data_IF_705092091406
#
_entry.id   IF_705092091406
#
_cell.length_a   1.000
_cell.length_b   1.000
_cell.length_c   1.000
_cell.angle_alpha   90.00
_cell.angle_beta   90.00
_cell.angle_gamma   90.00
#
_symmetry.space_group_name_H-M   'P 1'
#
loop_
_entity.id
_entity.type
_entity.pdbx_description
1 polymer ?
#
# COMPACT_ATOMS: atom_id res chain seq x y z
N UNK A 1 -30.08 -8.46 -2.44
CA UNK A 1 -28.89 -9.38 -3.25
C UNK A 1 -29.56 -9.81 -5.02
N UNK A 2 -30.50 -10.57 -4.47
CA UNK A 2 -31.22 -11.11 -5.96
C UNK A 2 -31.20 -10.90 -6.91
N UNK A 3 -32.11 -9.13 -7.42
CA UNK A 3 -32.02 -8.27 -8.51
C UNK A 3 -30.89 -8.18 -9.16
N UNK A 4 -29.78 -8.37 -8.23
CA UNK A 4 -28.23 -7.82 -9.14
C UNK A 4 -28.12 -9.29 -10.15
N UNK A 5 -28.76 -10.50 -9.48
CA UNK A 5 -28.29 -11.80 -10.03
C UNK A 5 -29.22 -11.65 -11.13
N UNK A 6 -30.50 -11.59 -10.89
CA UNK A 6 -31.74 -11.38 -11.68
C UNK A 6 -31.34 -10.45 -13.27
N UNK A 7 -31.02 -9.63 -12.93
CA UNK A 7 -30.58 -8.01 -13.75
C UNK A 7 -29.72 -9.26 -14.81
N UNK A 8 -28.70 -9.56 -14.15
CA UNK A 8 -27.32 -9.98 -14.95
C UNK A 8 -27.55 -11.57 -15.68
N UNK A 9 -28.74 -12.37 -15.30
CA UNK A 9 -29.38 -13.75 -15.92
C UNK A 9 -30.41 -13.28 -16.69
N UNK A 10 -31.03 -12.16 -16.66
CA UNK A 10 -31.98 -12.02 -17.66
C UNK A 10 -31.75 -11.03 -18.63
N UNK A 11 -30.25 -10.37 -18.68
CA UNK A 11 -30.08 -8.97 -19.65
C UNK A 11 -28.89 -9.97 -20.19
N UNK A 12 -27.73 -11.05 -19.37
CA UNK A 12 -26.83 -11.08 -20.33
C UNK A 12 -26.56 -12.94 -20.34
N UNK A 13 -27.12 -13.51 -19.74
CA UNK A 13 -27.68 -14.90 -20.00
C UNK A 13 -26.07 -15.59 -18.95
N UNK A 14 -25.47 -15.00 -18.27
CA UNK A 14 -24.64 -15.38 -17.46
C UNK A 14 -24.98 -16.62 -16.19
N UNK A 15 -24.11 -17.37 -16.14
CA UNK A 15 -24.23 -18.11 -15.05
C UNK A 15 -24.09 -17.27 -13.70
N UNK A 16 -24.54 -17.35 -12.61
CA UNK A 16 -24.50 -16.06 -11.90
C UNK A 16 -24.46 -16.56 -10.45
N UNK A 17 -23.75 -16.42 -9.71
CA UNK A 17 -23.73 -17.07 -8.35
C UNK A 17 -24.18 -15.90 -6.91
N UNK A 18 -24.66 -16.27 -5.91
CA UNK A 18 -24.39 -15.05 -5.12
C UNK A 18 -23.54 -15.59 -3.74
N UNK A 19 -22.59 -15.02 -3.06
CA UNK A 19 -22.00 -15.41 -1.47
C UNK A 19 -22.50 -14.47 -0.58
N UNK A 20 -23.23 -14.86 0.13
CA UNK A 20 -22.86 -13.89 1.61
C UNK A 20 -21.70 -14.11 2.90
N UNK A 21 -20.93 -13.55 2.72
CA UNK A 21 -20.09 -13.80 3.95
C UNK A 21 -20.24 -14.28 5.07
N UNK A 22 -21.09 -13.09 5.74
CA UNK A 22 -21.94 -13.14 7.15
C UNK A 22 -20.56 -13.58 7.79
N UNK A 23 -20.83 -13.81 9.16
CA UNK A 23 -19.91 -13.78 10.16
C UNK A 23 -18.49 -14.20 10.39
N UNK A 24 -17.93 -14.69 9.03
CA UNK A 24 -16.40 -15.02 9.02
C UNK A 24 -15.83 -13.14 8.78
N UNK A 25 -16.35 -12.38 8.45
CA UNK A 25 -16.22 -11.04 8.47
C UNK A 25 -15.53 -10.58 9.63
N UNK A 26 -15.96 -11.13 11.08
CA UNK A 26 -15.68 -10.75 12.41
C UNK A 26 -14.69 -11.79 12.97
N UNK A 27 -14.46 -13.43 12.44
CA UNK A 27 -13.17 -14.14 12.86
C UNK A 27 -11.77 -13.57 12.80
N UNK A 28 -11.09 -14.90 12.80
CA UNK A 28 -10.04 -15.01 12.25
C UNK A 28 -8.79 -14.74 13.32
N UNK A 29 -7.26 -14.45 13.02
CA UNK A 29 -6.15 -13.73 13.78
C UNK A 29 -6.37 -12.03 13.66
N UNK A 30 -6.11 -11.18 14.16
CA UNK A 30 -6.15 -9.71 13.69
C UNK A 30 -4.92 -9.12 13.09
N UNK A 31 -4.98 -8.52 12.50
CA UNK A 31 -3.90 -8.45 11.17
C UNK A 31 -2.40 -7.75 11.59
N UNK A 32 -1.74 -7.55 10.96
CA UNK A 32 -0.37 -6.98 11.63
C UNK A 32 -0.80 -4.83 11.96
N UNK A 33 -1.36 -4.90 10.76
CA UNK A 33 -2.07 -3.08 10.81
C UNK A 33 -2.95 -3.05 12.37
N UNK A 34 -3.85 -4.02 12.78
CA UNK A 34 -4.94 -3.73 13.61
C UNK A 34 -3.77 -3.84 14.97
N UNK A 35 -3.19 -5.05 15.03
CA UNK A 35 -2.32 -5.22 16.24
C UNK A 35 -1.43 -3.81 16.62
N UNK A 36 -0.43 -3.30 15.59
CA UNK A 36 -0.10 -2.22 15.73
C UNK A 36 -1.00 -0.64 16.40
N UNK A 37 -2.20 -0.34 15.37
CA UNK A 37 -3.00 0.14 15.24
C UNK A 37 -4.00 0.28 16.93
N UNK A 38 -4.09 -1.04 17.56
CA UNK A 38 -4.61 -1.36 18.75
C UNK A 38 -3.58 -0.94 20.15
N UNK A 39 -2.44 -1.53 19.78
CA UNK A 39 -1.46 -1.10 20.43
C UNK A 39 -1.17 0.57 20.66
N UNK A 40 -1.03 1.04 19.75
CA UNK A 40 -0.89 2.43 19.31
C UNK A 40 -1.86 3.23 20.02
N UNK A 41 -3.41 3.28 19.81
CA UNK A 41 -4.62 3.85 20.34
C UNK A 41 -4.74 3.25 22.15
N UNK A 42 -4.29 2.18 22.51
CA UNK A 42 -4.54 1.68 23.93
C UNK A 42 -3.23 2.54 24.55
N UNK A 43 -1.76 2.71 24.51
CA UNK A 43 -0.82 3.31 24.60
C UNK A 43 -1.74 4.64 25.06
N UNK A 44 -1.97 5.66 24.02
CA UNK A 44 -2.44 6.74 24.03
C UNK A 44 -3.92 7.43 24.73
N UNK A 45 -4.63 6.26 25.29
CA UNK A 45 -5.43 6.29 25.47
C UNK A 45 -5.31 6.26 27.15
N UNK A 46 -4.29 5.59 27.52
CA UNK A 46 -4.05 5.41 28.87
C UNK A 46 -3.04 7.11 29.41
N UNK A 47 -2.48 7.40 28.30
CA UNK A 47 -1.85 8.92 28.25
C UNK A 47 -2.60 9.92 28.41
N UNK A 48 -4.47 9.60 27.53
CA UNK A 48 -4.72 10.75 27.28
C UNK A 48 -6.07 10.47 29.12
N UNK A 49 -6.04 9.71 29.33
CA UNK A 49 -7.23 9.73 30.93
C UNK A 49 -5.86 10.29 32.18
N UNK A 50 -4.19 9.82 32.37
CA UNK A 50 -3.59 10.70 33.06
C UNK A 50 -3.12 11.84 32.69
N UNK A 51 -3.16 12.74 31.53
CA UNK A 51 -4.03 14.16 31.53
C UNK A 51 -4.84 14.84 31.68
N UNK A 52 -6.13 13.82 32.01
CA UNK A 52 -7.14 14.56 32.05
C UNK A 52 -7.83 15.55 33.54
N UNK A 53 -7.72 16.45 32.81
CA UNK A 53 -8.89 17.24 33.96
C UNK A 53 -9.67 17.36 33.87
N UNK A 54 -10.81 17.64 35.46
CA UNK A 54 -12.47 17.53 35.48
C UNK A 54 -13.06 18.72 34.32
N UNK A 55 -12.13 19.54 33.66
CA UNK A 55 -12.55 20.72 32.77
C UNK A 55 -12.49 19.67 31.36
N UNK A 56 -11.86 18.90 31.35
CA UNK A 56 -11.19 17.57 30.04
C UNK A 56 -12.39 16.92 29.69
N UNK A 57 -12.89 17.50 28.18
CA UNK A 57 -14.07 16.95 27.73
C UNK A 57 -13.70 15.10 27.70
N UNK A 58 -14.47 14.39 27.48
CA UNK A 58 -14.10 12.64 27.21
C UNK A 58 -14.00 13.21 25.86
N UNK A 59 -13.01 11.93 25.31
CA UNK A 59 -12.92 12.11 24.08
C UNK A 59 -12.36 10.55 23.41
N UNK A 60 -11.99 10.58 22.25
CA UNK A 60 -12.17 9.26 21.50
C UNK A 60 -10.65 9.09 21.05
N UNK A 61 -9.80 8.33 21.05
CA UNK A 61 -8.53 7.82 20.64
C UNK A 61 -8.70 7.56 19.34
N UNK A 62 -8.06 8.17 18.49
CA UNK A 62 -7.91 7.72 17.24
C UNK A 62 -6.79 8.34 16.36
N UNK A 63 -6.47 8.12 14.98
CA UNK A 63 -5.31 7.65 14.47
C UNK A 63 -5.56 8.47 12.72
N UNK A 64 -4.73 9.70 13.03
CA UNK A 64 -5.04 10.80 11.42
C UNK A 64 -3.78 11.14 10.90
N UNK A 65 -3.45 10.65 9.85
CA UNK A 65 -2.25 11.24 9.08
C UNK A 65 -0.99 10.49 9.42
N UNK A 66 -1.32 9.27 10.36
CA UNK A 66 -0.05 8.05 11.12
C UNK A 66 0.27 8.41 12.55
N UNK A 67 -0.35 9.67 12.72
CA UNK A 67 -0.43 10.18 14.24
C UNK A 67 -1.47 10.03 15.11
N UNK A 68 -1.50 10.13 16.11
CA UNK A 68 -2.13 9.74 17.21
C UNK A 68 -3.17 11.36 17.88
N UNK A 69 -4.69 11.06 18.14
CA UNK A 69 -5.29 12.08 18.16
C UNK A 69 -6.41 11.93 19.06
N UNK A 70 -6.98 12.77 20.22
CA UNK A 70 -7.90 13.18 20.80
C UNK A 70 -9.11 13.86 19.96
N UNK A 71 -9.96 13.10 19.79
CA UNK A 71 -11.70 14.13 19.19
C UNK A 71 -12.27 14.00 20.14
N UNK A 72 -13.65 15.18 20.61
CA UNK A 72 -14.09 15.05 21.04
C UNK A 72 -15.25 13.73 21.59
N UNK A 73 -16.21 13.25 22.31
CA UNK A 73 -16.94 12.24 22.08
C UNK A 73 -18.35 12.82 21.31
N UNK A 74 -18.56 13.62 22.07
CA UNK A 74 -19.74 14.35 21.91
C UNK A 74 -19.76 14.51 20.30
N UNK A 75 -18.96 15.29 19.30
CA UNK A 75 -18.74 15.42 18.00
C UNK A 75 -18.76 14.33 16.95
N UNK A 76 -17.93 13.52 17.68
CA UNK A 76 -17.57 12.09 17.09
C UNK A 76 -19.38 11.33 17.08
N UNK A 77 -19.84 11.28 17.62
CA UNK A 77 -21.21 10.80 18.25
C UNK A 77 -22.65 11.95 17.06
N UNK A 78 -22.52 12.97 16.99
CA UNK A 78 -23.49 13.97 16.31
C UNK A 78 -22.71 13.35 15.17
N UNK A 79 -21.58 13.63 14.53
CA UNK A 79 -20.75 13.56 12.91
C UNK A 79 -21.66 11.76 12.63
N UNK A 80 -21.70 10.67 13.50
CA UNK A 80 -21.97 9.34 12.66
C UNK A 80 -23.68 9.74 12.74
N UNK A 81 -24.25 10.39 13.40
CA UNK A 81 -25.53 10.33 13.33
C UNK A 81 -26.00 11.22 11.80
N UNK A 82 -25.25 12.33 11.65
CA UNK A 82 -25.63 13.54 10.15
C UNK A 82 -25.22 12.73 9.51
N UNK A 83 -24.51 11.73 9.05
CA UNK A 83 -24.27 10.76 8.05
C UNK A 83 -25.61 9.67 7.50
N UNK A 84 -25.99 9.44 8.58
CA UNK A 84 -27.34 8.65 8.84
C UNK A 84 -28.25 9.48 8.12
N UNK A 85 -28.59 10.30 8.62
CA UNK A 85 -29.58 11.61 8.55
C UNK A 85 -29.43 12.23 6.68
N UNK A 86 -28.45 12.51 6.61
CA UNK A 86 -27.90 12.44 5.35
C UNK A 86 -28.50 11.54 4.19
N UNK A 87 -28.82 10.04 4.79
CA UNK A 87 -28.43 8.93 3.80
C UNK A 87 -30.37 8.80 3.91
N UNK A 88 -30.93 8.99 5.21
CA UNK A 88 -32.56 8.79 5.11
C UNK A 88 -32.90 10.00 3.66
N UNK A 89 -32.64 11.48 4.35
CA UNK A 89 -32.94 12.51 3.57
C UNK A 89 -32.59 12.32 1.65
N UNK A 90 -31.80 11.14 1.71
CA UNK A 90 -31.42 11.18 0.82
C UNK A 90 -30.02 11.89 -0.40
N UNK A 91 -29.68 12.45 0.33
CA UNK A 91 -28.59 13.83 0.39
C UNK A 91 -27.43 13.16 0.41
N UNK A 92 -27.22 12.37 -0.83
CA UNK A 92 -26.12 10.88 -0.96
C UNK A 92 -24.82 12.21 -0.73
N UNK A 93 -24.88 12.55 -1.81
CA UNK A 93 -23.40 13.74 -1.97
C UNK A 93 -22.91 13.95 -0.33
N UNK A 94 -23.64 14.71 0.49
CA UNK A 94 -23.27 15.10 1.86
C UNK A 94 -23.08 13.80 2.61
N UNK A 95 -23.54 12.30 2.77
CA UNK A 95 -23.66 11.41 3.18
C UNK A 95 -21.96 11.43 2.59
N UNK A 96 -21.50 11.10 1.54
CA UNK A 96 -20.19 10.93 0.71
C UNK A 96 -18.89 11.87 0.99
N UNK A 97 -19.68 13.36 1.57
CA UNK A 97 -19.03 14.36 2.01
C UNK A 97 -18.52 13.60 3.29
N UNK A 98 -19.25 13.47 4.10
CA UNK A 98 -19.11 13.59 5.42
C UNK A 98 -18.44 12.23 6.07
N UNK A 99 -18.45 10.85 5.35
CA UNK A 99 -17.58 9.93 5.36
C UNK A 99 -16.27 10.48 5.05
N UNK A 100 -15.63 11.90 4.94
CA UNK A 100 -14.60 11.70 4.93
C UNK A 100 -13.55 12.30 3.23
N UNK A 101 -12.32 13.03 3.48
CA UNK A 101 -11.56 12.93 2.19
C UNK A 101 -11.48 11.47 1.93
N UNK A 102 -10.63 10.94 2.91
CA UNK A 102 -10.44 9.71 2.11
C UNK A 102 -10.93 8.47 1.74
N UNK A 103 -12.46 8.40 1.90
CA UNK A 103 -13.69 7.70 1.24
C UNK A 103 -14.01 8.18 0.35
N UNK A 104 -14.08 9.68 -0.09
CA UNK A 104 -14.36 9.99 -1.35
C UNK A 104 -13.24 9.74 -2.21
N UNK A 105 -11.48 9.76 -1.88
CA UNK A 105 -10.44 9.73 -2.67
C UNK A 105 -10.58 7.87 -3.28
N UNK A 106 -11.18 7.43 -2.27
CA UNK A 106 -11.06 5.63 -2.36
C UNK A 106 -12.29 5.36 -3.17
N UNK A 107 -13.23 6.17 -3.82
CA UNK A 107 -14.44 5.76 -4.71
C UNK A 107 -14.40 6.48 -6.01
N UNK A 108 -13.90 7.50 -5.55
CA UNK A 108 -13.44 8.44 -7.16
C UNK A 108 -11.94 7.37 -8.07
N UNK A 109 -10.89 6.94 -6.80
CA UNK A 109 -10.13 6.07 -7.28
C UNK A 109 -10.54 4.89 -8.19
N UNK A 110 -11.79 4.02 -7.59
CA UNK A 110 -12.76 2.71 -7.77
C UNK A 110 -13.26 3.12 -9.44
N UNK A 111 -14.16 4.33 -9.32
CA UNK A 111 -14.70 4.87 -10.59
C UNK A 111 -13.54 4.90 -11.76
N UNK A 112 -12.66 5.73 -11.74
CA UNK A 112 -11.93 5.73 -12.19
C UNK A 112 -10.89 4.25 -12.92
N UNK A 113 -10.62 3.54 -12.06
CA UNK A 113 -10.17 1.88 -12.57
C UNK A 113 -11.05 0.79 -12.99
N UNK A 114 -12.17 1.27 -12.51
CA UNK A 114 -13.33 -0.13 -13.20
C UNK A 114 -14.12 0.73 -13.99
N UNK A 115 -14.04 1.76 -14.84
CA UNK A 115 -14.85 2.35 -16.01
C UNK A 115 -14.21 2.76 -16.22
N UNK A 116 -13.91 2.61 -18.00
CA UNK A 116 -13.18 3.32 -19.18
C UNK A 116 -14.23 4.11 -19.58
N UNK A 117 -14.38 5.74 -20.13
CA UNK A 117 -15.01 6.22 -20.16
C UNK A 117 -14.57 6.20 -21.75
N UNK A 118 -16.11 5.72 -22.40
CA UNK A 118 -15.87 5.03 -24.34
C UNK A 118 -15.41 6.71 -24.91
N UNK A 119 -16.16 8.13 -24.69
CA UNK A 119 -16.34 8.72 -25.33
C UNK A 119 -15.52 10.48 -24.74
N UNK A 120 -14.37 10.29 -24.23
CA UNK A 120 -13.42 11.31 -24.31
C UNK A 120 -12.40 10.83 -24.85
N UNK A 121 -12.28 12.19 -26.12
CA UNK A 121 -10.98 11.47 -26.87
C UNK A 121 -9.64 11.99 -25.76
N UNK A 122 -8.78 10.95 -25.88
CA UNK A 122 -7.69 11.88 -24.48
C UNK A 122 -6.96 12.70 -24.72
N UNK A 123 -6.98 13.74 -24.01
CA UNK A 123 -6.70 14.92 -23.79
C UNK A 123 -5.19 14.90 -25.09
N UNK A 124 -4.85 15.70 -26.06
CA UNK A 124 -3.69 15.61 -26.84
C UNK A 124 -2.21 15.68 -26.34
N UNK A 125 -2.05 14.99 -25.41
CA UNK A 125 -0.89 14.67 -24.34
C UNK A 125 0.13 13.23 -24.34
N UNK A 126 0.40 13.14 -25.71
CA UNK A 126 1.15 11.97 -25.63
C UNK A 126 2.60 11.87 -25.49
N UNK A 127 3.01 11.83 -24.68
CA UNK A 127 4.28 11.60 -23.29
C UNK A 127 4.32 10.15 -23.50
N UNK A 128 5.65 9.69 -23.38
CA UNK A 128 5.95 8.38 -23.08
C UNK A 128 6.55 8.53 -21.42
N UNK A 129 5.83 7.69 -20.71
CA UNK A 129 5.78 7.27 -19.23
C UNK A 129 6.01 5.75 -18.94
N UNK A 130 7.13 5.68 -18.62
CA UNK A 130 7.86 4.59 -17.71
C UNK A 130 7.49 3.72 -16.36
N UNK A 131 7.45 3.16 -16.00
CA UNK A 131 7.44 2.37 -14.88
C UNK A 131 8.22 1.08 -14.89
N UNK A 132 8.94 1.18 -13.25
CA UNK A 132 10.00 0.10 -12.66
C UNK A 132 10.05 -0.48 -11.25
N UNK A 133 10.07 -1.44 -10.88
CA UNK A 133 10.50 -2.08 -9.83
C UNK A 133 11.88 -2.22 -9.25
N UNK A 134 12.17 -1.47 -8.17
CA UNK A 134 14.18 -1.62 -7.71
C UNK A 134 13.50 -2.21 -6.12
N UNK A 135 14.75 -2.93 -6.11
CA UNK A 135 15.00 -3.40 -4.87
C UNK A 135 14.68 -5.17 -4.70
N UNK A 136 14.33 -5.60 -3.75
CA UNK A 136 14.07 -6.78 -3.09
C UNK A 136 12.70 -7.19 -4.18
N UNK A 137 11.46 -7.89 -4.00
CA UNK A 137 10.41 -8.16 -4.72
C UNK A 137 9.40 -7.82 -3.33
N UNK A 138 8.23 -7.14 -3.71
CA UNK A 138 7.48 -6.76 -2.45
C UNK A 138 6.34 -6.64 -2.84
N UNK A 139 5.27 -7.24 -2.12
CA UNK A 139 3.85 -7.48 -2.05
C UNK A 139 3.53 -6.25 -2.41
N UNK A 140 2.33 -6.31 -3.61
CA UNK A 140 1.95 -4.92 -4.08
C UNK A 140 2.24 -4.12 -5.10
N UNK A 141 3.63 -4.43 -5.31
CA UNK A 141 4.30 -3.56 -6.63
C UNK A 141 3.68 -4.12 -8.35
N UNK A 142 2.89 -5.24 -8.02
CA UNK A 142 2.13 -5.41 -8.96
C UNK A 142 1.05 -4.65 -9.09
N UNK A 143 0.23 -4.32 -8.42
CA UNK A 143 -1.05 -3.14 -8.18
C UNK A 143 -0.59 -1.96 -8.07
N UNK A 144 0.68 -1.54 -7.56
CA UNK A 144 0.74 -0.37 -8.35
C UNK A 144 1.40 0.04 -9.71
N UNK A 145 1.91 -0.24 -10.32
CA UNK A 145 2.00 -0.86 -11.89
C UNK A 145 0.92 -1.06 -12.38
N UNK A 146 -0.04 -2.30 -12.42
CA UNK A 146 -1.25 -1.81 -12.72
C UNK A 146 -2.05 -0.47 -12.74
N UNK A 147 -2.42 0.18 -11.55
CA UNK A 147 -2.33 1.64 -11.39
C UNK A 147 -1.82 2.42 -12.62
N UNK A 148 -0.46 2.55 -12.29
CA UNK A 148 0.19 3.70 -12.89
C UNK A 148 0.12 2.96 -14.52
N UNK A 149 -0.22 2.25 -15.15
CA UNK A 149 -0.06 2.18 -16.27
C UNK A 149 -2.02 2.56 -16.62
N UNK A 150 -2.83 1.97 -16.24
CA UNK A 150 -4.46 2.36 -16.34
C UNK A 150 -4.08 3.82 -16.47
N UNK A 151 -4.17 4.27 -15.10
CA UNK A 151 -3.99 6.10 -15.28
C UNK A 151 -3.47 6.65 -16.32
N UNK A 152 -2.49 6.25 -16.55
CA UNK A 152 -1.46 6.89 -17.39
C UNK A 152 -2.07 6.65 -18.76
N UNK A 153 -2.87 5.41 -19.22
CA UNK A 153 -3.55 5.37 -20.93
C UNK A 153 -4.74 6.31 -20.68
N UNK A 154 -5.58 6.58 -19.06
CA UNK A 154 -6.62 7.19 -19.49
C UNK A 154 -6.44 8.49 -19.29
N UNK A 155 -5.33 9.27 -19.07
CA UNK A 155 -4.64 10.52 -18.58
C UNK A 155 -3.99 11.15 -20.59
N UNK A 156 -4.06 9.96 -21.35
CA UNK A 156 -3.39 10.28 -22.64
C UNK A 156 -2.34 9.76 -23.25
N UNK A 157 -1.14 9.55 -21.88
CA UNK A 157 -0.02 9.34 -21.90
C UNK A 157 0.29 7.36 -22.84
N UNK A 158 1.30 7.13 -23.22
CA UNK A 158 1.93 5.69 -23.61
C UNK A 158 2.99 5.38 -22.84
N UNK A 159 2.38 4.30 -22.10
CA UNK A 159 3.09 3.79 -21.14
C UNK A 159 3.94 2.50 -21.08
N UNK A 160 5.01 2.59 -20.83
CA UNK A 160 6.09 1.37 -20.92
C UNK A 160 6.27 0.89 -20.04
N UNK A 161 6.70 -0.44 -19.92
CA UNK A 161 6.96 -1.17 -18.38
C UNK A 161 8.85 -1.49 -19.61
N UNK A 162 9.50 -1.38 -18.20
CA UNK A 162 11.13 -1.86 -18.08
C UNK A 162 11.12 -3.18 -17.10
N UNK A 163 11.87 -4.24 -17.83
CA UNK A 163 11.64 -5.21 -16.94
C UNK A 163 13.10 -4.96 -16.04
N UNK A 164 13.30 -5.79 -15.15
CA UNK A 164 14.52 -5.78 -13.87
C UNK A 164 14.96 -4.53 -13.57
N UNK A 165 14.13 -3.18 -12.99
CA UNK A 165 14.92 -2.33 -12.74
C UNK A 165 16.10 -1.50 -13.61
N UNK A 166 16.39 -0.83 -12.77
CA UNK A 166 17.30 -0.22 -13.43
C UNK A 166 18.60 -1.20 -14.67
N UNK A 167 18.40 -2.64 -14.26
CA UNK A 167 19.11 -3.54 -14.86
C UNK A 167 18.99 -4.20 -16.23
N UNK A 168 17.52 -4.02 -16.06
CA UNK A 168 16.85 -4.32 -17.71
C UNK A 168 16.67 -3.00 -18.36
N UNK A 169 16.75 -1.85 -18.00
CA UNK A 169 16.56 -0.45 -18.30
C UNK A 169 17.69 -0.14 -19.13
N UNK A 170 19.43 -0.36 -18.59
CA UNK A 170 20.54 -0.52 -19.24
C UNK A 170 20.48 -0.92 -20.14
N UNK A 171 19.57 -2.10 -20.61
CA UNK A 171 19.95 -3.25 -21.30
C UNK A 171 18.69 -3.09 -22.54
N UNK A 172 18.09 -1.87 -22.40
CA UNK A 172 17.14 -1.78 -23.48
C UNK A 172 16.01 -2.69 -23.12
N UNK A 173 15.41 -2.91 -21.94
CA UNK A 173 14.24 -4.28 -21.55
C UNK A 173 12.73 -3.07 -21.47
N UNK A 174 12.68 -2.63 -22.59
CA UNK A 174 11.64 -1.64 -22.02
C UNK A 174 10.29 -1.52 -23.46
N UNK A 175 9.28 -2.20 -23.00
CA UNK A 175 8.12 -2.46 -24.38
C UNK A 175 6.74 -1.53 -23.52
N UNK A 176 6.16 -1.25 -24.51
CA UNK A 176 5.05 -0.57 -24.36
C UNK A 176 4.07 -1.53 -23.34
N UNK A 177 3.43 -1.13 -22.68
CA UNK A 177 1.95 -1.92 -21.90
C UNK A 177 0.85 -1.38 -22.17
N UNK A 178 -0.26 -2.18 -22.88
CA UNK A 178 -1.49 -1.25 -23.38
C UNK A 178 -2.21 -2.04 -22.06
N UNK A 179 -3.94 -1.39 -21.50
CA UNK A 179 -4.47 -1.68 -20.89
C UNK A 179 -4.79 -2.90 -20.06
N UNK A 180 -4.83 -3.85 -21.10
CA UNK A 180 -5.23 -5.85 -20.91
C UNK A 180 -3.82 -5.77 -20.46
N UNK A 181 -2.52 -5.28 -20.58
CA UNK A 181 -1.12 -6.27 -20.09
C UNK A 181 -1.61 -6.05 -18.53
N UNK A 182 -2.00 -5.54 -17.77
CA UNK A 182 -2.54 -5.69 -16.56
C UNK A 182 -3.47 -6.04 -16.02
N UNK A 183 -4.08 -6.89 -16.89
CA UNK A 183 -5.45 -7.49 -16.46
C UNK A 183 -4.94 -8.50 -15.28
N UNK A 184 -5.85 -8.54 -14.14
CA UNK A 184 -5.79 -9.65 -12.56
C UNK A 184 -4.70 -9.13 -12.18
N UNK A 185 -3.33 -8.24 -12.47
CA UNK A 185 -2.51 -7.73 -11.26
C UNK A 185 -2.69 -7.41 -10.74
N UNK A 186 -3.76 -6.93 -9.91
CA UNK A 186 -3.90 -6.57 -8.62
C UNK A 186 -3.80 -7.89 -7.06
N UNK A 187 -3.96 -8.84 -7.43
CA UNK A 187 -3.83 -9.81 -6.49
C UNK A 187 -2.96 -10.25 -6.45
N UNK A 188 -1.86 -10.24 -7.76
CA UNK A 188 -0.50 -11.12 -7.36
C UNK A 188 0.43 -10.62 -6.75
N UNK A 189 1.53 -11.25 -6.19
CA UNK A 189 2.75 -11.46 -5.78
C UNK A 189 3.84 -10.95 -6.39
N UNK A 190 4.90 -10.51 -5.75
CA UNK A 190 6.65 -10.13 -5.85
C UNK A 190 6.33 -9.13 -7.47
N UNK A 191 7.12 -8.91 -8.07
CA UNK A 191 7.27 -8.13 -9.45
C UNK A 191 7.37 -9.05 -10.75
N UNK A 192 5.78 -8.72 -11.57
CA UNK A 192 5.49 -9.42 -12.78
C UNK A 192 6.45 -8.77 -13.81
N UNK A 193 7.26 -7.78 -13.53
CA UNK A 193 7.82 -6.93 -14.12
C UNK A 193 9.50 -6.83 -14.17
N UNK A 194 9.78 -8.56 -13.16
CA UNK A 194 11.13 -8.67 -12.39
C UNK A 194 11.47 -7.39 -11.38
N UNK A 195 12.45 -7.23 -10.89
CA UNK A 195 13.17 -6.19 -10.05
C UNK A 195 14.55 -6.75 -9.39
N UNK A 196 15.28 -5.51 -9.43
CA UNK A 196 16.71 -5.89 -8.33
C UNK A 196 16.97 -5.14 -7.81
N UNK A 197 17.81 -5.25 -6.84
CA UNK A 197 18.39 -4.25 -5.85
C UNK A 197 19.90 -3.29 -6.51
N UNK A 198 19.78 -3.95 -7.95
CA UNK A 198 20.90 -2.74 -8.97
C UNK A 198 20.71 -1.59 -8.98
N UNK A 199 21.26 -0.64 -8.14
CA UNK A 199 21.40 0.74 -8.59
C UNK A 199 21.50 1.29 -9.83
N UNK A 200 21.16 2.41 -10.47
CA UNK A 200 21.70 3.12 -11.50
C UNK A 200 22.84 3.51 -11.96
N UNK A 201 23.82 3.91 -11.25
CA UNK A 201 24.63 4.86 -10.91
C UNK A 201 26.04 4.27 -11.83
N UNK A 202 26.26 3.30 -12.10
CA UNK A 202 27.26 2.30 -12.83
C UNK A 202 26.75 2.34 -14.34
N UNK A 203 25.59 2.77 -14.80
CA UNK A 203 25.03 2.63 -15.94
C UNK A 203 24.28 3.72 -16.56
N UNK A 204 24.56 4.65 -15.65
CA UNK A 204 23.58 6.05 -16.15
C UNK A 204 23.65 6.95 -17.69
N UNK A 205 24.77 5.81 -18.44
CA UNK A 205 24.97 6.84 -20.06
C UNK A 205 23.75 5.88 -20.70
N UNK A 206 24.04 4.52 -20.36
CA UNK A 206 23.25 3.68 -20.65
C UNK A 206 21.61 3.73 -21.02
N UNK A 207 21.62 3.78 -19.52
CA UNK A 207 20.14 4.54 -19.16
C UNK A 207 19.32 5.74 -19.81
N UNK A 208 20.05 6.46 -19.57
CA UNK A 208 19.95 7.84 -20.72
C UNK A 208 20.07 7.88 -22.01
N UNK A 209 20.90 7.01 -22.40
CA UNK A 209 20.27 6.63 -24.22
C UNK A 209 19.14 5.77 -24.22
N UNK A 210 18.82 5.31 -23.62
CA UNK A 210 17.68 4.62 -23.68
C UNK A 210 16.37 5.34 -23.67
N UNK A 211 16.40 6.25 -22.17
CA UNK A 211 15.49 7.25 -22.36
C UNK A 211 15.13 7.79 -23.76
N UNK A 212 16.42 8.42 -24.58
CA UNK A 212 16.15 9.32 -25.73
C UNK A 212 16.10 8.30 -26.67
N UNK A 213 15.90 7.13 -26.67
CA UNK A 213 15.52 6.31 -27.55
C UNK A 213 13.93 5.87 -27.55
N UNK A 214 13.49 5.91 -26.50
CA UNK A 214 12.13 5.61 -26.47
C UNK A 214 11.32 7.34 -26.27
N UNK A 215 11.77 8.32 -26.23
CA UNK A 215 11.70 9.93 -25.89
C UNK A 215 10.68 9.32 -24.69
N UNK A 216 11.47 8.62 -23.69
CA UNK A 216 10.79 8.81 -21.99
C UNK A 216 10.67 10.12 -21.20
N UNK A 217 9.61 10.49 -21.24
CA UNK A 217 9.26 12.24 -20.29
C UNK A 217 9.13 11.38 -19.19
N UNK A 218 8.86 10.60 -18.21
CA UNK A 218 9.30 10.51 -17.23
C UNK A 218 9.08 8.98 -16.64
N UNK A 219 9.52 8.64 -15.63
CA UNK A 219 9.81 6.92 -15.14
C UNK A 219 9.48 7.00 -13.56
N UNK A 220 8.77 5.78 -13.25
CA UNK A 220 8.12 5.55 -11.79
C UNK A 220 8.73 4.38 -11.29
N UNK A 221 9.28 4.49 -9.69
CA UNK A 221 9.85 3.61 -9.02
C UNK A 221 9.53 3.67 -7.56
N UNK A 222 9.65 1.82 -7.13
CA UNK A 222 8.75 1.24 -5.73
C UNK A 222 9.94 0.65 -5.06
N UNK A 223 9.97 1.00 -3.51
CA UNK A 223 10.80 0.39 -2.90
C UNK A 223 11.02 0.87 -0.55
N UNK A 224 11.59 0.13 -0.16
CA UNK A 224 11.64 0.66 1.33
C UNK A 224 12.91 -0.69 2.80
N UNK A 225 12.31 -0.21 3.71
CA UNK A 225 13.65 -0.40 5.12
C UNK A 225 12.71 -0.22 6.47
N UNK A 226 13.16 -0.18 7.99
CA UNK A 226 14.15 -0.98 8.52
C UNK A 226 13.01 -1.22 10.63
N UNK A 227 13.39 -1.05 11.20
CA UNK A 227 14.98 -1.70 12.36
C UNK A 227 15.13 -1.82 14.28
N UNK A 228 15.94 -2.44 14.75
CA UNK A 228 15.90 -2.55 16.28
C UNK A 228 15.74 -3.67 16.99
N UNK A 229 16.24 -3.63 18.15
CA UNK A 229 16.41 -4.90 19.41
C UNK A 229 15.93 -4.70 20.79
N UNK A 230 16.66 -3.88 21.56
CA UNK A 230 17.22 -3.44 23.22
C UNK A 230 16.36 -4.09 24.04
N UNK A 231 15.37 -5.08 24.26
CA UNK A 231 13.91 -4.91 24.80
C UNK A 231 13.68 -5.92 25.99
N UNK A 232 14.50 -7.27 24.98
CA UNK A 232 14.29 -8.48 25.38
C UNK A 232 14.76 -9.05 26.66
N UNK A 233 16.21 -8.55 27.58
CA UNK A 233 16.69 -9.26 28.51
C UNK A 233 16.30 -9.25 29.60
N UNK A 234 15.40 -8.06 30.00
CA UNK A 234 14.24 -7.99 30.96
C UNK A 234 13.57 -8.70 31.42
N UNK A 235 12.71 -9.21 30.07
CA UNK A 235 11.50 -10.38 30.72
C UNK A 235 11.32 -11.65 30.99
N UNK A 236 12.44 -12.22 30.55
CA UNK A 236 12.89 -13.54 30.67
C UNK A 236 12.83 -13.94 32.75
N UNK A 237 12.48 -12.79 33.57
CA UNK A 237 12.51 -12.98 35.13
C UNK A 237 11.09 -12.68 35.37
N UNK A 238 10.01 -12.79 34.45
CA UNK A 238 8.79 -12.38 34.69
C UNK A 238 7.88 -13.61 34.52
N UNK A 239 6.63 -13.95 34.82
CA UNK A 239 5.51 -15.28 34.45
C UNK A 239 5.98 -15.04 33.09
N UNK A 240 6.07 -14.52 32.09
CA UNK A 240 5.85 -14.66 30.25
C UNK A 240 7.46 -15.08 29.82
N UNK A 241 7.85 -15.75 30.39
CA UNK A 241 9.38 -16.72 30.09
C UNK A 241 9.35 -17.12 28.40
N UNK A 242 8.85 -16.04 27.43
CA UNK A 242 8.98 -16.27 25.90
C UNK A 242 9.61 -15.49 25.83
N UNK A 243 10.56 -14.90 25.16
CA UNK A 243 11.45 -14.22 24.47
C UNK A 243 11.30 -14.63 23.16
N UNK A 244 11.09 -13.75 22.23
CA UNK A 244 11.47 -13.24 20.45
C UNK A 244 12.30 -12.28 19.99
N UNK A 245 13.29 -12.31 19.23
CA UNK A 245 14.37 -11.39 18.77
C UNK A 245 13.84 -11.43 17.77
N UNK A 246 13.97 -10.16 16.55
CA UNK A 246 13.68 -9.95 15.57
C UNK A 246 15.08 -8.71 14.80
N UNK A 247 16.51 -9.61 14.14
CA UNK A 247 17.10 -9.00 13.65
C UNK A 247 16.86 -8.68 12.20
N UNK A 248 17.43 -7.66 11.62
CA UNK A 248 17.11 -6.72 10.38
C UNK A 248 18.21 -7.48 9.55
N UNK A 249 18.51 -8.05 8.41
CA UNK A 249 18.99 -8.86 7.45
C UNK A 249 20.74 -8.34 7.72
N UNK A 250 20.48 -6.41 7.57
CA UNK A 250 21.79 -6.32 7.44
C UNK A 250 22.10 -4.63 8.49
N UNK A 251 21.18 -5.26 10.10
CA UNK A 251 21.73 -4.34 10.63
C UNK A 251 23.17 -4.12 11.42
N UNK A 252 24.37 -4.73 11.52
CA UNK A 252 25.33 -4.92 11.74
C UNK A 252 26.33 -6.02 10.97
N UNK A 253 26.86 -5.40 10.09
CA UNK A 253 27.83 -7.09 9.45
C UNK A 253 28.45 -7.63 10.64
N UNK A 254 29.08 -7.05 11.60
CA UNK A 254 29.96 -8.53 12.53
C UNK A 254 28.76 -8.81 13.84
N UNK A 255 27.80 -8.13 13.67
CA UNK A 255 26.53 -9.11 14.86
C UNK A 255 25.53 -9.72 14.09
N UNK A 256 25.97 -10.43 13.70
CA UNK A 256 25.27 -11.73 12.45
C UNK A 256 23.89 -12.33 13.30
N UNK A 257 23.46 -12.61 12.78
CA UNK A 257 22.05 -13.30 13.11
C UNK A 257 22.85 -15.01 14.08
N UNK A 258 23.68 -14.70 14.03
CA UNK A 258 24.62 -16.23 14.22
C UNK A 258 25.74 -15.74 15.41
N UNK A 259 26.33 -14.63 15.63
CA UNK A 259 26.34 -14.01 16.45
C UNK A 259 25.59 -14.04 17.92
N UNK A 260 24.47 -13.45 17.46
CA UNK A 260 23.13 -12.79 18.36
C UNK A 260 22.49 -13.84 19.01
N UNK A 261 22.93 -14.71 17.95
CA UNK A 261 21.87 -16.42 18.81
C UNK A 261 23.05 -17.15 19.26
N UNK A 262 24.36 -16.61 19.30
CA UNK A 262 25.53 -17.32 20.15
C UNK A 262 25.55 -16.77 21.54
N UNK A 263 25.63 -15.33 21.62
CA UNK A 263 25.38 -14.34 22.96
C UNK A 263 24.49 -14.31 23.12
N UNK A 264 23.25 -14.51 22.59
CA UNK A 264 22.00 -14.92 23.72
C UNK A 264 21.64 -16.45 24.52
N UNK A 265 22.17 -17.23 23.98
CA UNK A 265 22.39 -18.59 24.09
C UNK A 265 23.46 -18.84 25.18
N UNK A 266 24.39 -18.21 24.82
CA UNK A 266 25.81 -18.45 26.26
C UNK A 266 25.08 -17.51 27.61
N UNK A 267 24.72 -16.21 27.09
CA UNK A 267 24.00 -15.50 28.51
C UNK A 267 23.16 -15.77 29.32
N UNK A 268 22.29 -16.86 28.62
CA UNK A 268 20.63 -17.42 29.20
C UNK A 268 20.94 -18.69 29.28
N UNK A 269 22.33 -19.07 30.05
CA UNK A 269 22.52 -20.11 30.70
C UNK A 269 21.85 -20.71 31.86
N UNK A 270 21.28 -21.44 31.84
CA UNK A 270 20.69 -22.08 32.87
C UNK A 270 19.70 -21.02 33.54
N UNK A 271 18.89 -20.58 32.46
CA UNK A 271 18.01 -19.74 32.32
C UNK A 271 16.74 -19.77 31.23
N UNK A 272 17.25 -19.71 30.14
CA UNK A 272 16.53 -20.73 29.03
C UNK A 272 17.36 -20.96 27.36
N UNK A 273 17.20 -21.60 26.75
CA UNK A 273 17.46 -22.10 25.61
C UNK A 273 17.03 -20.89 24.17
N UNK A 274 17.73 -21.13 23.01
CA UNK A 274 17.55 -20.43 21.74
C UNK A 274 17.35 -20.98 20.59
N UNK A 275 16.66 -20.84 19.90
CA UNK A 275 16.55 -21.24 18.61
C UNK A 275 16.84 -20.06 17.44
N UNK A 276 17.19 -20.09 16.32
CA UNK A 276 17.77 -18.94 15.06
C UNK A 276 16.84 -19.56 14.10
N UNK A 277 16.24 -18.64 13.75
CA UNK A 277 15.19 -18.92 12.46
C UNK A 277 15.82 -17.40 11.44
N UNK A 278 16.15 -18.13 10.10
CA UNK A 278 16.29 -16.82 8.95
C UNK A 278 15.47 -17.32 8.28
N UNK A 279 13.95 -16.41 8.09
CA UNK A 279 12.63 -16.26 7.26
C UNK A 279 13.04 -16.01 5.62
N UNK A 280 13.88 -15.47 5.59
CA UNK A 280 14.58 -15.24 4.01
C UNK A 280 12.97 -14.75 3.56
N UNK A 281 13.75 -15.40 2.02
CA UNK A 281 12.36 -14.86 0.89
C UNK A 281 11.29 -15.02 1.05
N UNK A 282 10.69 -15.91 2.29
CA UNK A 282 9.31 -15.92 2.45
C UNK A 282 8.68 -14.97 2.79
N UNK A 283 9.23 -13.72 3.44
CA UNK A 283 9.20 -12.30 3.83
C UNK A 283 8.85 -11.78 3.00
N UNK A 284 8.77 -12.45 1.59
CA UNK A 284 8.21 -10.78 0.55
C UNK A 284 6.65 -11.52 -0.01
N UNK A 285 5.92 -12.43 0.52
CA UNK A 285 4.61 -13.16 0.70
C UNK A 285 4.22 -13.30 -0.91
N UNK A 286 2.83 -14.44 -0.71
CA UNK A 286 2.05 -14.63 -1.51
C UNK A 286 1.67 -13.61 -2.25
N UNK A 287 0.64 -14.00 -1.84
CA UNK A 287 -0.72 -12.30 -2.40
C UNK A 287 -0.32 -11.50 -1.42
N UNK A 288 -0.69 -10.06 -2.39
CA UNK A 288 -0.55 -8.75 -1.24
C UNK A 288 -1.60 -8.53 -0.17
N UNK A 289 -1.44 -7.75 0.78
CA UNK A 289 -2.50 -7.58 1.88
C UNK A 289 -3.29 -6.85 1.02
N UNK A 290 -4.91 -6.39 1.66
CA UNK A 290 -5.93 -5.56 1.46
C UNK A 290 -4.99 -4.03 1.24
N UNK A 291 -4.14 -4.07 2.51
CA UNK A 291 -3.29 -2.69 2.54
C UNK A 291 -2.66 -2.24 1.45
N UNK A 292 -1.72 -2.94 1.33
CA UNK A 292 -0.92 -2.88 0.11
C UNK A 292 -1.58 -3.11 -1.77
N UNK A 293 -2.16 -3.63 -1.56
CA UNK A 293 -3.08 -3.71 -2.80
C UNK A 293 -4.26 -1.99 -2.86
N UNK A 294 -4.49 -1.59 -1.81
CA UNK A 294 -5.31 -0.39 -2.01
C UNK A 294 -4.06 0.53 -1.94
N UNK A 295 -2.68 0.65 -0.96
CA UNK A 295 -1.84 1.69 -1.20
C UNK A 295 -1.40 2.00 -2.76
N UNK A 296 -0.81 0.75 -2.91
CA UNK A 296 -0.12 0.77 -4.16
C UNK A 296 -1.10 1.37 -5.47
N UNK A 297 -2.03 1.09 -5.26
CA UNK A 297 -3.07 1.65 -6.12
C UNK A 297 -3.43 2.93 -5.98
N UNK A 298 -3.46 3.59 -5.04
CA UNK A 298 -3.70 4.77 -5.10
C UNK A 298 -2.87 6.05 -4.51
N UNK A 299 -1.58 5.42 -4.67
CA UNK A 299 -0.22 6.19 -4.30
C UNK A 299 0.17 6.44 -6.37
N UNK A 300 0.38 5.28 -6.97
CA UNK A 300 0.19 5.10 -8.66
C UNK A 300 -0.88 6.58 -9.29
N UNK A 301 -2.15 5.94 -8.69
CA UNK A 301 -3.01 7.20 -9.12
C UNK A 301 -2.44 9.03 -8.89
N UNK A 302 -1.99 8.93 -8.07
CA UNK A 302 -1.56 10.52 -7.43
C UNK A 302 -0.47 10.58 -8.40
N UNK A 303 0.25 9.96 -8.53
CA UNK A 303 2.16 10.29 -9.05
C UNK A 303 1.62 10.46 -10.75
N UNK A 304 0.64 9.37 -11.37
CA UNK A 304 0.59 9.69 -12.80
C UNK A 304 -0.51 11.20 -13.24
N UNK A 305 -1.09 11.37 -11.59
CA UNK A 305 -1.95 12.69 -12.21
C UNK A 305 -1.41 14.36 -11.43
N UNK A 306 -0.13 14.01 -10.44
CA UNK A 306 0.46 15.15 -10.78
C UNK A 306 1.54 14.90 -11.49
N UNK A 307 2.48 14.02 -12.40
CA UNK A 307 2.94 13.99 -14.08
C UNK A 307 2.01 14.81 -14.84
N UNK A 308 0.35 14.12 -14.83
CA UNK A 308 -0.01 14.95 -16.12
C UNK A 308 -0.04 16.44 -15.64
N UNK A 309 -0.31 16.85 -14.69
CA UNK A 309 -0.09 17.93 -14.48
C UNK A 309 1.16 18.73 -14.62
N UNK A 310 2.27 18.45 -14.06
CA UNK A 310 3.85 18.75 -14.02
C UNK A 310 3.92 18.84 -16.27
N UNK A 311 3.62 18.08 -16.57
CA UNK A 311 3.75 17.98 -18.11
C UNK A 311 2.71 19.10 -19.09
N UNK A 312 1.75 19.51 -18.59
CA UNK A 312 0.74 20.25 -18.69
C UNK A 312 1.58 21.86 -18.72
N UNK A 313 2.15 22.12 -17.33
CA UNK A 313 2.51 23.25 -17.05
C UNK A 313 3.76 23.61 -17.53
N UNK A 314 4.42 22.98 -17.95
CA UNK A 314 5.87 23.39 -18.29
C UNK A 314 5.39 23.27 -19.89
N UNK A 315 5.05 22.07 -20.71
CA UNK A 315 4.57 22.50 -22.14
C UNK A 315 3.95 23.32 -22.53
N UNK A 316 3.43 24.83 -21.71
CA UNK A 316 3.02 25.98 -21.75
C UNK A 316 4.32 27.38 -21.89
N UNK A 317 5.23 26.74 -21.64
CA UNK A 317 6.16 27.47 -21.32
C UNK A 317 7.42 27.14 -21.92
N UNK A 318 7.32 26.43 -22.90
CA UNK A 318 7.98 26.25 -24.12
C UNK A 318 7.64 26.58 -25.64
#
# INVERSE_FOLDING_TARGET
SDIIKDLVVSRLGFDTRITILGHVQRGGTPSAFDRILGSRIGVEAVIALLEASPDTPACVVSLSGNQAIRVPLMECVQMTQEVQKAMDEKRFDDAVKLRGRSFVNNLNTYKLLAHKTKDVEPPQSSFNVAVLNVGAPAAGMNAAVRSAVRIGITEGHRMFAVADGFEGFSKGQIKEIKWGGVGGWTGQGGSLLGTKRTLPGKNLQAIADQIRTHNISAFMVIGGFEANVIHLTEKMKTSIQRGLVLRNENSNDNYTTDFIYQLYSEEGKGIFDCRKNILGHMQQGGAPSPFDRNFGTKIAAKAVQWLSRTLKENYRRS
#
